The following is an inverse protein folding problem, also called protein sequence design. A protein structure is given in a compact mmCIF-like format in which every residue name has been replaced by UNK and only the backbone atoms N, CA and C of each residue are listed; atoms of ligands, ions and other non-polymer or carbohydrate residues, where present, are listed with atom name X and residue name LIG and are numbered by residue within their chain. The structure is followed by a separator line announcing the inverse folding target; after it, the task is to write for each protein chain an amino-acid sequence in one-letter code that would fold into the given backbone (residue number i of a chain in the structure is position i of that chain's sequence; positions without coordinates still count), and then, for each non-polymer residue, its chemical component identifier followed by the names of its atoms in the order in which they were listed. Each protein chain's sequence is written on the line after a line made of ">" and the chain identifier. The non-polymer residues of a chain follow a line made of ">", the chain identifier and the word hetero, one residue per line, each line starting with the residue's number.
data_IF_924685757868
#
_entry.id   IF_924685757868
#
_cell.length_a   1.000
_cell.length_b   1.000
_cell.length_c   1.000
_cell.angle_alpha   90.00
_cell.angle_beta   90.00
_cell.angle_gamma   90.00
#
_symmetry.space_group_name_H-M   'P 1'
#
loop_
_entity.id
_entity.type
_entity.pdbx_description
1 polymer ?
#
# COMPACT_ATOMS: atom_id res chain seq x y z
N UNK A 1 6.74 17.67 -8.67
CA UNK A 1 6.62 16.21 -9.75
C UNK A 1 6.24 15.82 -11.24
N UNK A 2 6.51 16.33 -12.44
CA UNK A 2 5.60 16.11 -13.77
C UNK A 2 4.96 15.41 -14.22
N UNK A 3 3.34 15.51 -13.53
CA UNK A 3 2.35 14.62 -13.26
C UNK A 3 1.70 14.14 -14.73
N UNK A 4 1.98 14.75 -15.69
CA UNK A 4 1.71 14.90 -17.30
C UNK A 4 2.29 13.97 -18.11
N UNK A 5 3.42 13.57 -17.39
CA UNK A 5 4.50 12.71 -18.35
C UNK A 5 4.14 10.93 -18.03
N UNK A 6 4.13 10.85 -19.36
CA UNK A 6 3.52 9.26 -19.97
C UNK A 6 4.59 8.22 -19.21
N UNK A 7 6.22 8.72 -18.80
CA UNK A 7 7.29 8.29 -17.96
C UNK A 7 6.66 8.47 -16.43
N UNK A 8 5.98 8.67 -15.67
CA UNK A 8 5.80 8.86 -14.64
C UNK A 8 5.76 7.39 -14.14
N UNK A 9 6.14 6.78 -12.98
CA UNK A 9 6.28 5.50 -12.69
C UNK A 9 5.67 5.44 -11.05
N UNK A 10 5.21 4.43 -11.10
CA UNK A 10 4.47 4.24 -9.35
C UNK A 10 4.72 2.74 -9.00
N UNK A 11 5.35 2.77 -7.71
CA UNK A 11 5.54 1.19 -7.11
C UNK A 11 4.57 1.14 -6.14
N UNK A 12 3.04 0.00 -6.93
CA UNK A 12 1.99 -0.40 -6.36
C UNK A 12 2.50 -1.66 -5.44
N UNK A 13 2.10 -1.77 -4.28
CA UNK A 13 2.32 -2.29 -3.12
C UNK A 13 0.99 -3.04 -2.20
N UNK A 14 1.17 -4.10 -2.40
CA UNK A 14 -0.54 -5.30 -1.74
C UNK A 14 0.23 -5.99 -0.84
N UNK A 15 -1.07 -6.75 0.05
CA UNK A 15 -0.60 -8.26 0.43
C UNK A 15 -1.44 -8.96 0.10
N UNK A 16 -1.20 -9.98 0.70
CA UNK A 16 -1.98 -11.25 0.83
C UNK A 16 -1.59 -12.27 2.20
N UNK A 17 -2.31 -13.00 2.84
CA UNK A 17 -2.19 -14.05 3.28
C UNK A 17 -3.20 -14.94 3.71
N UNK A 18 -3.27 -15.87 3.84
CA UNK A 18 -4.58 -17.10 4.34
C UNK A 18 -3.60 -18.19 5.03
N UNK A 19 -3.88 -18.37 6.41
CA UNK A 19 -3.67 -19.66 6.97
C UNK A 19 -2.21 -19.93 7.37
N UNK A 20 -1.17 -18.54 7.19
CA UNK A 20 -0.06 -18.57 7.82
C UNK A 20 0.29 -17.37 8.81
N UNK A 21 1.53 -17.89 9.38
CA UNK A 21 2.29 -16.61 9.89
C UNK A 21 3.05 -15.28 9.42
N UNK A 22 3.03 -15.80 7.98
CA UNK A 22 3.59 -14.33 7.30
C UNK A 22 2.76 -14.55 6.36
N UNK A 23 2.79 -13.28 6.01
CA UNK A 23 2.39 -12.36 4.66
C UNK A 23 2.38 -12.32 3.75
N UNK A 24 2.71 -12.72 2.03
CA UNK A 24 3.30 -12.19 1.12
C UNK A 24 2.72 -10.50 0.63
N UNK A 25 4.00 -9.94 0.60
CA UNK A 25 4.14 -9.07 -0.12
C UNK A 25 4.58 -9.18 -1.88
N UNK A 26 3.59 -7.84 -2.37
CA UNK A 26 4.42 -7.87 -4.00
C UNK A 26 4.09 -6.16 -4.25
N UNK A 27 5.21 -5.61 -4.82
CA UNK A 27 5.40 -4.43 -5.44
C UNK A 27 5.48 -5.05 -7.06
N UNK A 28 4.84 -3.75 -7.52
CA UNK A 28 4.83 -3.30 -8.95
C UNK A 28 5.34 -2.34 -9.42
N UNK A 29 6.19 -2.25 -10.18
CA UNK A 29 6.36 -0.69 -10.93
C UNK A 29 5.70 -0.83 -11.89
N UNK A 30 4.90 0.09 -12.07
CA UNK A 30 4.21 0.65 -13.03
C UNK A 30 3.97 1.85 -13.81
N UNK A 31 3.98 2.07 -14.71
CA UNK A 31 4.33 3.21 -15.38
C UNK A 31 2.60 4.04 -16.19
N UNK A 32 2.32 5.31 -16.29
CA UNK A 32 0.92 5.75 -16.22
C UNK A 32 0.22 5.19 -17.66
N UNK A 33 1.17 4.62 -19.03
CA UNK A 33 0.57 3.57 -20.16
C UNK A 33 0.35 2.28 -19.45
N UNK A 34 0.35 2.27 -18.39
CA UNK A 34 0.15 0.79 -17.50
C UNK A 34 1.10 -0.16 -17.87
N UNK A 35 1.96 -0.35 -18.32
CA UNK A 35 3.24 -0.85 -18.65
C UNK A 35 3.99 -1.35 -17.41
N UNK A 36 4.21 -2.56 -17.39
CA UNK A 36 4.33 -2.88 -15.87
C UNK A 36 6.13 -2.88 -16.32
N UNK A 37 7.17 -2.12 -15.39
CA UNK A 37 8.73 -2.05 -15.62
C UNK A 37 9.17 -2.86 -14.51
N UNK A 38 8.81 -3.34 -13.88
CA UNK A 38 9.15 -4.40 -12.93
C UNK A 38 8.37 -4.76 -11.56
N UNK A 39 8.85 -6.29 -10.83
CA UNK A 39 7.79 -6.84 -10.08
C UNK A 39 9.27 -7.32 -8.69
N UNK A 40 8.54 -7.19 -7.82
CA UNK A 40 9.88 -8.08 -6.59
C UNK A 40 8.61 -7.92 -5.69
N UNK A 41 9.49 -9.27 -4.74
CA UNK A 41 8.14 -10.05 -3.19
C UNK A 41 9.12 -9.86 -2.01
N UNK A 42 8.23 -9.55 -0.75
CA UNK A 42 8.59 -9.65 -0.16
C UNK A 42 7.77 -10.03 1.19
N UNK A 43 8.14 -10.55 2.68
CA UNK A 43 7.31 -10.85 3.31
C UNK A 43 7.39 -10.48 4.60
N UNK A 44 6.16 -10.13 5.02
CA UNK A 44 5.69 -9.44 6.64
C UNK A 44 4.97 -10.75 7.93
N UNK A 45 4.94 -10.29 9.08
CA UNK A 45 4.82 -11.21 9.90
C UNK A 45 3.42 -10.57 9.82
N UNK A 46 2.75 -12.07 10.16
CA UNK A 46 1.34 -11.78 9.90
C UNK A 46 0.69 -11.16 11.61
N UNK A 47 0.27 -10.32 12.65
CA UNK A 47 -0.16 -9.95 13.73
C UNK A 47 1.40 -8.83 14.10
N UNK A 48 2.09 -9.12 12.98
CA UNK A 48 3.74 -8.46 13.42
C UNK A 48 3.44 -6.79 13.57
N UNK A 49 4.52 -5.93 13.76
CA UNK A 49 5.10 -4.58 13.55
C UNK A 49 5.50 -4.53 13.07
N UNK A 50 6.42 -5.61 11.41
CA UNK A 50 7.11 -5.16 10.69
C UNK A 50 7.04 -5.01 9.31
N UNK A 51 5.61 -4.30 9.04
CA UNK A 51 4.83 -4.18 7.75
C UNK A 51 5.66 -2.84 6.87
N UNK A 52 6.21 -1.42 7.85
CA UNK A 52 6.78 -0.26 7.01
C UNK A 52 8.32 -0.59 6.95
N UNK A 53 9.18 -1.39 7.73
CA UNK A 53 10.31 -2.11 7.56
C UNK A 53 9.95 -2.56 6.08
N UNK A 54 9.64 -4.05 5.77
CA UNK A 54 9.17 -4.95 5.46
C UNK A 54 8.72 -4.36 3.33
N UNK A 55 8.22 -2.73 4.04
CA UNK A 55 8.08 -2.52 2.62
C UNK A 55 9.15 -1.48 2.07
N UNK A 56 9.82 -1.14 3.07
CA UNK A 56 11.12 -0.12 2.95
C UNK A 56 12.13 -0.81 2.36
N UNK A 57 12.56 -1.97 2.82
CA UNK A 57 13.52 -3.56 2.74
C UNK A 57 13.06 -3.60 0.95
N UNK A 58 11.58 -4.10 0.84
CA UNK A 58 11.59 -4.32 -0.56
C UNK A 58 11.40 -3.47 -1.53
N UNK A 59 11.01 -2.17 -1.68
CA UNK A 59 11.14 -0.56 -2.29
C UNK A 59 13.14 -0.58 -2.42
N UNK A 60 13.83 -0.82 -1.42
CA UNK A 60 15.44 -0.57 -1.94
C UNK A 60 16.08 -1.73 -2.44
N UNK A 61 15.47 -2.88 -1.87
CA UNK A 61 16.14 -4.36 -3.11
C UNK A 61 15.31 -4.51 -4.43
N UNK A 62 14.41 -3.56 -4.80
CA UNK A 62 13.76 -3.07 -6.22
C UNK A 62 14.93 -2.49 -6.74
N UNK A 63 15.90 -1.93 -6.37
CA UNK A 63 16.96 -1.08 -6.26
C UNK A 63 16.74 0.25 -8.28
N UNK A 64 15.68 0.18 -8.06
CA UNK A 64 14.97 1.25 -8.93
C UNK A 64 14.71 2.80 -8.61
N UNK A 65 15.61 3.41 -8.93
CA UNK A 65 15.67 4.95 -9.26
C UNK A 65 14.60 5.50 -10.01
N UNK A 66 14.16 5.24 -10.85
CA UNK A 66 13.15 5.48 -11.64
C UNK A 66 11.70 5.53 -11.47
N UNK A 67 11.62 5.05 -9.84
CA UNK A 67 10.43 5.12 -9.36
C UNK A 67 9.86 6.54 -8.88
N UNK A 68 8.90 7.19 -8.87
CA UNK A 68 8.25 8.38 -8.80
C UNK A 68 7.97 8.65 -7.22
N UNK A 69 6.92 7.69 -7.05
CA UNK A 69 5.93 7.84 -5.99
C UNK A 69 5.39 5.67 -5.53
N UNK A 70 4.97 5.70 -4.22
CA UNK A 70 4.60 4.39 -3.50
C UNK A 70 3.52 4.63 -3.50
N UNK A 71 2.48 3.25 -3.48
CA UNK A 71 1.24 3.39 -3.57
C UNK A 71 0.85 2.24 -2.74
N UNK A 72 0.29 2.19 -1.61
CA UNK A 72 -0.20 1.37 -0.86
C UNK A 72 -1.46 0.82 -0.76
N UNK A 73 -1.89 -0.42 -0.71
CA UNK A 73 -3.25 -0.97 -0.64
C UNK A 73 -3.52 -1.13 1.07
N UNK A 74 -3.93 0.10 1.36
CA UNK A 74 -4.20 -0.22 2.93
C UNK A 74 -3.28 0.22 3.87
N UNK A 75 -3.12 0.68 4.79
CA UNK A 75 -2.37 1.42 6.21
C UNK A 75 -2.42 -0.03 7.16
N UNK A 76 -3.60 -0.61 7.12
CA UNK A 76 -3.73 -1.71 8.23
C UNK A 76 -3.80 -3.23 7.67
N UNK A 77 -2.43 -3.86 7.36
CA UNK A 77 -2.99 -4.93 7.03
C UNK A 77 -2.13 -6.29 7.92
N UNK A 78 -2.50 -7.29 7.08
CA UNK A 78 -1.54 -8.76 7.50
C UNK A 78 -2.28 -8.54 9.14
N UNK A 79 -3.53 -8.60 9.86
CA UNK A 79 -3.97 -8.57 10.61
C UNK A 79 -3.21 -7.43 11.52
N UNK A 80 -3.50 -6.45 11.64
CA UNK A 80 -3.34 -5.19 12.16
C UNK A 80 -1.83 -4.86 12.18
N UNK A 81 -1.00 -5.14 11.46
CA UNK A 81 0.12 -4.57 11.09
C UNK A 81 0.07 -3.50 9.93
N UNK A 82 0.55 -2.20 11.02
CA UNK A 82 0.31 -1.08 10.62
C UNK A 82 1.02 -0.64 9.94
N UNK A 83 1.12 0.15 9.36
CA UNK A 83 2.12 1.06 7.98
C UNK A 83 1.89 2.44 8.12
N UNK A 84 3.29 3.07 8.09
CA UNK A 84 3.56 4.23 8.27
C UNK A 84 3.69 5.05 7.29
N UNK A 85 3.34 5.21 6.45
CA UNK A 85 3.63 6.07 5.40
C UNK A 85 4.42 7.45 5.46
N UNK A 86 4.52 7.56 6.20
CA UNK A 86 5.48 9.09 6.74
C UNK A 86 6.93 8.32 6.98
N UNK A 87 7.20 6.96 7.75
CA UNK A 87 8.79 6.92 7.82
C UNK A 87 8.63 6.41 6.36
N UNK A 88 8.18 5.70 5.85
CA UNK A 88 8.17 4.97 4.89
C UNK A 88 8.24 6.22 3.54
N UNK A 89 7.91 7.40 3.10
CA UNK A 89 8.56 8.43 2.92
C UNK A 89 9.76 8.93 3.59
N UNK A 90 9.85 9.29 4.44
CA UNK A 90 11.60 9.45 4.90
C UNK A 90 12.74 8.81 4.24
N UNK A 91 12.35 7.17 4.56
CA UNK A 91 13.49 6.35 4.56
C UNK A 91 14.25 6.55 2.89
N UNK A 92 12.49 6.58 1.95
CA UNK A 92 12.96 6.69 0.66
C UNK A 92 12.98 7.38 -0.43
N UNK A 93 12.86 8.97 0.63
CA UNK A 93 12.69 9.95 -0.35
C UNK A 93 11.42 10.29 -0.91
N UNK A 94 10.63 9.04 -1.35
CA UNK A 94 9.14 9.38 -2.03
C UNK A 94 7.97 9.56 -1.59
N UNK A 95 7.37 10.37 -2.33
CA UNK A 95 5.71 10.23 -1.47
C UNK A 95 5.12 9.29 -2.08
N UNK A 96 4.04 8.73 -0.53
CA UNK A 96 3.27 7.80 -0.37
C UNK A 96 1.97 8.22 -0.71
N UNK A 97 1.13 7.19 -1.01
CA UNK A 97 -0.38 6.96 -1.09
C UNK A 97 -0.86 5.96 -0.55
N UNK A 98 -1.51 5.58 0.45
CA UNK A 98 -1.99 4.88 1.23
C UNK A 98 -3.53 4.73 0.73
N UNK A 99 -3.96 3.94 -0.13
CA UNK A 99 -5.60 3.94 -0.96
C UNK A 99 -6.33 3.00 -0.06
N UNK A 100 -7.70 3.68 0.58
CA UNK A 100 -8.29 2.26 1.51
C UNK A 100 -9.69 2.47 0.55
N UNK A 101 -10.63 1.68 0.47
CA UNK A 101 -11.65 1.68 -0.69
C UNK A 101 -13.16 1.95 0.09
N UNK A 102 -13.18 1.42 1.61
CA UNK A 102 -14.30 1.56 2.31
C UNK A 102 -13.99 2.73 3.70
N UNK A 103 -15.43 3.24 4.12
CA UNK A 103 -15.54 3.70 5.01
C UNK A 103 -15.50 3.24 6.08
N UNK A 104 -14.97 3.83 7.50
CA UNK A 104 -14.92 2.76 8.57
C UNK A 104 -14.90 3.52 9.61
N UNK A 105 -15.40 3.20 10.50
CA UNK A 105 -15.31 3.87 12.30
C UNK A 105 -14.21 4.04 12.96
N UNK A 106 -13.27 3.30 12.16
CA UNK A 106 -12.18 3.24 12.63
C UNK A 106 -11.45 1.43 13.05
N UNK A 107 -10.58 1.56 13.74
CA UNK A 107 -10.00 -0.32 14.43
C UNK A 107 -9.45 -0.18 15.65
N UNK A 108 -9.77 1.44 16.60
CA UNK A 108 -9.10 1.28 17.49
C UNK A 108 -9.48 0.34 18.46
N UNK A 109 -10.87 -0.29 18.87
CA UNK A 109 -11.78 -0.96 19.09
C UNK A 109 -10.97 -2.14 19.08
N UNK A 110 -10.81 -2.75 17.78
CA UNK A 110 -10.60 -4.25 17.32
C UNK A 110 -9.39 -4.29 17.95
N UNK A 111 -8.10 -3.22 17.76
CA UNK A 111 -6.75 -3.43 17.97
C UNK A 111 -6.79 -3.82 19.23
N UNK A 112 -7.51 -2.75 20.66
CA UNK A 112 -7.23 -3.48 21.79
C UNK A 112 -7.79 -4.43 22.31
N UNK A 113 -8.52 -4.79 21.71
CA UNK A 113 -9.11 -6.36 21.99
C UNK A 113 -8.83 -7.54 21.24
N UNK A 114 -7.53 -7.50 20.33
CA UNK A 114 -6.68 -8.64 19.72
C UNK A 114 -5.57 -8.58 20.34
N UNK A 115 -5.33 -7.06 20.70
CA UNK A 115 -3.79 -6.94 21.19
C UNK A 115 -3.92 -6.03 22.29
N UNK A 116 -4.30 -6.69 23.81
CA UNK A 116 -4.69 -5.90 24.65
C UNK A 116 -2.79 -5.51 25.23
N UNK A 117 -3.04 -4.12 25.52
CA UNK A 117 -1.61 -3.71 26.26
C UNK A 117 -0.94 -3.21 25.03
N UNK A 118 -0.79 -3.65 23.71
CA UNK A 118 0.00 -3.36 23.01
C UNK A 118 -0.17 -1.66 22.29
N UNK A 119 0.45 -0.97 23.33
CA UNK A 119 0.34 0.78 22.98
C UNK A 119 0.86 1.46 22.08
N UNK A 120 2.18 0.40 21.65
CA UNK A 120 3.09 0.85 20.21
C UNK A 120 2.25 1.01 19.26
N UNK A 121 0.99 -0.35 18.65
CA UNK A 121 0.12 -0.88 17.68
C UNK A 121 -0.67 0.22 17.65
N UNK A 122 -1.39 1.01 19.34
CA UNK A 122 -2.75 1.74 18.96
C UNK A 122 -1.81 3.30 19.09
N UNK A 123 -0.46 3.24 19.51
CA UNK A 123 -0.42 4.69 19.21
C UNK A 123 -0.09 5.14 16.88
N UNK A 124 0.74 3.59 16.76
CA UNK A 124 1.02 3.90 15.51
C UNK A 124 -0.48 4.11 14.82
N UNK A 125 -1.68 3.07 15.03
CA UNK A 125 -2.79 3.96 14.54
C UNK A 125 -3.35 4.85 14.95
N UNK A 126 -3.27 5.39 15.50
CA UNK A 126 -3.47 7.22 15.73
C UNK A 126 -2.80 7.59 15.19
N UNK A 127 -1.46 7.40 15.02
CA UNK A 127 -0.21 8.74 14.55
C UNK A 127 -1.14 8.60 12.34
N UNK A 128 -1.79 7.72 11.88
CA UNK A 128 -2.15 7.72 10.59
C UNK A 128 -3.25 8.79 10.02
N UNK A 129 -3.74 9.41 11.19
CA UNK A 129 -4.75 10.21 10.76
C UNK A 129 -6.06 10.03 10.34
N UNK A 130 -6.80 10.85 9.97
CA UNK A 130 -7.72 10.60 9.10
C UNK A 130 -7.85 10.62 7.47
N UNK A 131 -8.73 9.81 6.79
CA UNK A 131 -8.83 9.77 5.92
C UNK A 131 -9.26 10.77 4.70
N UNK A 132 -9.03 10.78 3.86
CA UNK A 132 -9.30 12.08 2.95
C UNK A 132 -9.92 11.67 2.10
N UNK A 133 -11.11 11.76 1.79
CA UNK A 133 -12.31 11.42 0.60
C UNK A 133 -12.10 11.72 -0.76
N UNK A 134 -11.63 11.27 -1.67
CA UNK A 134 -11.46 11.47 -3.17
C UNK A 134 -12.49 10.69 -3.93
N UNK A 135 -12.92 11.60 -5.05
CA UNK A 135 -14.07 10.78 -5.74
C UNK A 135 -13.27 10.89 -7.34
N UNK A 136 -13.23 9.10 -8.20
CA UNK A 136 -12.37 8.62 -9.47
C UNK A 136 -13.71 9.47 -10.19
N UNK A 137 -12.72 9.66 -11.23
CA UNK A 137 -13.72 9.59 -12.53
C UNK A 137 -14.45 8.43 -13.12
N UNK A 138 -14.47 7.61 -12.70
CA UNK A 138 -15.48 6.44 -12.52
C UNK A 138 -16.33 6.09 -11.50
N UNK A 139 -16.81 7.53 -10.90
CA UNK A 139 -17.50 7.66 -10.24
C UNK A 139 -17.66 6.70 -8.82
N UNK A 140 -16.45 6.28 -8.85
CA UNK A 140 -16.22 5.67 -7.30
C UNK A 140 -14.96 6.50 -6.05
N UNK A 141 -15.17 5.93 -5.29
CA UNK A 141 -14.46 6.91 -3.52
C UNK A 141 -13.71 6.15 -3.43
N UNK A 142 -12.68 6.62 -3.06
CA UNK A 142 -11.46 6.19 -2.54
C UNK A 142 -10.82 7.38 -1.09
N UNK A 143 -10.60 6.19 0.01
CA UNK A 143 -10.23 6.82 1.22
C UNK A 143 -8.49 7.13 1.11
N UNK A 144 -8.04 8.36 1.54
CA UNK A 144 -6.72 8.24 1.08
C UNK A 144 -5.93 8.42 2.59
N UNK A 145 -4.33 8.43 2.90
CA UNK A 145 -3.44 8.77 3.44
C UNK A 145 -2.25 9.22 3.30
N UNK A 146 -1.49 10.56 3.03
CA UNK A 146 -1.00 11.19 2.44
C UNK A 146 0.77 11.19 3.26
N UNK A 147 1.36 11.00 2.26
CA UNK A 147 3.06 11.31 3.06
C UNK A 147 3.60 11.86 1.84
N UNK A 148 4.46 13.24 1.47
CA UNK A 148 5.13 13.67 1.02
C UNK A 148 4.79 14.25 -0.34
N UNK A 149 3.01 14.29 -0.43
CA UNK A 149 2.19 14.84 -1.31
C UNK A 149 0.93 15.66 -0.91
N UNK A 150 0.35 16.39 -2.20
CA UNK A 150 -0.65 17.03 -1.39
C UNK A 150 -2.22 16.16 -2.10
N UNK A 151 -3.19 16.12 -1.71
CA UNK A 151 -4.42 15.72 -2.25
C UNK A 151 -4.70 16.18 -3.57
N UNK A 152 -4.47 17.20 -4.42
CA UNK A 152 -4.66 17.41 -5.53
C UNK A 152 -3.90 16.00 -6.55
N UNK A 153 -2.58 16.33 -5.99
CA UNK A 153 -1.48 16.14 -6.70
C UNK A 153 -2.06 14.02 -6.46
N UNK A 154 -2.45 13.50 -5.05
CA UNK A 154 -1.86 11.99 -4.86
C UNK A 154 -3.74 11.71 -6.00
N UNK A 155 -5.04 12.49 -5.62
CA UNK A 155 -5.94 12.20 -6.13
C UNK A 155 -5.82 12.04 -7.67
N UNK A 156 -4.98 12.98 -8.48
CA UNK A 156 -4.77 12.93 -9.68
C UNK A 156 -4.17 11.71 -10.08
N UNK A 157 -3.13 11.22 -9.33
CA UNK A 157 -2.25 10.06 -9.75
C UNK A 157 -3.34 8.88 -9.43
N UNK A 158 -4.31 8.96 -8.70
CA UNK A 158 -4.94 7.75 -8.28
C UNK A 158 -5.72 7.28 -9.11
N UNK A 159 -6.12 9.00 -9.83
CA UNK A 159 -7.51 9.33 -11.01
C UNK A 159 -6.56 7.87 -12.46
N UNK A 160 -5.56 8.63 -12.60
CA UNK A 160 -4.82 8.15 -13.56
C UNK A 160 -4.09 6.56 -14.19
N UNK A 161 -3.94 6.24 -13.21
CA UNK A 161 -3.86 4.81 -13.02
C UNK A 161 -5.15 4.12 -12.16
N UNK A 162 -6.15 4.48 -12.23
CA UNK A 162 -7.36 3.57 -12.07
C UNK A 162 -8.15 3.46 -13.80
N UNK A 163 -7.86 2.50 -14.20
CA UNK A 163 -8.65 1.81 -15.52
C UNK A 163 -10.12 1.59 -15.33
N UNK A 164 -10.42 0.76 -14.53
CA UNK A 164 -11.73 1.04 -14.17
C UNK A 164 -12.00 0.38 -12.16
N UNK A 165 -13.45 0.70 -11.88
CA UNK A 165 -13.88 0.46 -10.76
C UNK A 165 -13.38 1.73 -9.57
N UNK A 166 -12.28 1.03 -8.90
CA UNK A 166 -12.00 1.65 -7.59
C UNK A 166 -10.47 1.81 -7.29
N UNK A 167 -10.07 0.71 -7.97
CA UNK A 167 -9.00 0.43 -7.69
C UNK A 167 -8.00 0.48 -8.62
N UNK A 168 -6.83 1.37 -8.09
CA UNK A 168 -5.65 1.78 -9.15
C UNK A 168 -5.18 0.65 -9.73
N UNK A 169 -4.59 0.26 -11.17
CA UNK A 169 -3.72 -0.72 -11.93
C UNK A 169 -2.73 -1.43 -10.69
N UNK A 170 -1.52 -0.68 -10.65
CA UNK A 170 -0.79 -0.86 -9.75
C UNK A 170 -0.54 -1.36 -8.41
N UNK A 171 -2.03 -1.59 -7.39
CA UNK A 171 -2.22 -1.84 -6.36
C UNK A 171 -3.23 -3.43 -6.86
N UNK A 172 -4.21 -3.48 -8.39
CA UNK A 172 -4.64 -4.69 -8.63
C UNK A 172 -3.50 -5.71 -9.34
N UNK A 173 -2.90 -5.57 -9.87
CA UNK A 173 -2.03 -6.52 -9.95
C UNK A 173 -1.37 -6.73 -9.15
N UNK A 174 -0.94 -6.04 -7.96
CA UNK A 174 0.08 -6.50 -6.98
C UNK A 174 -0.63 -7.40 -6.22
N UNK A 175 -1.82 -6.95 -5.63
CA UNK A 175 -2.75 -7.66 -5.21
C UNK A 175 -3.01 -9.28 -5.89
N UNK A 176 -3.21 -9.00 -7.49
CA UNK A 176 -3.43 -10.24 -8.12
C UNK A 176 -1.91 -11.40 -7.76
N UNK A 177 -1.02 -10.50 -7.65
CA UNK A 177 0.65 -11.98 -7.51
C UNK A 177 0.74 -12.35 -6.78
N UNK A 178 0.28 -11.32 -5.25
CA UNK A 178 0.61 -11.43 -3.85
C UNK A 178 -0.30 -12.95 -3.47
N UNK A 179 -1.33 -12.83 -4.04
CA UNK A 179 -2.41 -13.99 -3.75
C UNK A 179 -1.89 -15.55 -4.65
N UNK A 180 -1.63 -15.37 -5.64
CA UNK A 180 -0.96 -16.04 -6.58
C UNK A 180 0.04 -16.66 -6.06
N UNK A 181 0.90 -15.60 -5.69
CA UNK A 181 2.55 -16.38 -4.81
C UNK A 181 1.92 -17.18 -3.75
N UNK A 182 0.95 -16.74 -2.99
CA UNK A 182 1.04 -16.84 -1.53
C UNK A 182 0.22 -18.19 -1.84
N UNK A 183 -0.54 -18.41 -2.79
CA UNK A 183 -1.21 -19.82 -3.23
C UNK A 183 -0.36 -20.93 -3.95
N UNK A 184 0.56 -20.29 -4.58
CA UNK A 184 1.40 -21.28 -5.00
C UNK A 184 2.65 -22.12 -3.91
N UNK A 185 2.73 -20.95 -2.83
CA UNK A 185 3.57 -21.72 -1.94
C UNK A 185 2.75 -22.44 -0.89
N UNK A 186 1.72 -22.45 -0.85
CA UNK A 186 0.78 -23.44 0.09
C UNK A 186 0.36 -24.54 -0.34
N UNK A 187 0.37 -25.12 -1.79
CA UNK A 187 0.01 -25.73 -2.47
C UNK A 187 1.17 -26.92 -2.45
N UNK A 188 2.31 -26.88 -1.83
CA UNK A 188 3.33 -27.60 -1.96
C UNK A 188 3.82 -28.40 -0.46
N UNK A 189 2.45 -28.17 0.33
CA UNK A 189 2.33 -29.43 1.30
C UNK A 189 1.60 -30.66 1.51
#
# INVERSE_FOLDING_TARGET
>A
MHLEKKGLRVAGIAESFFGSSRSTLACVVMRRDLRIDGVAFGSMTVGGMDATRSIIDLIDDSNRKDVNLVMISGCVIAWFNIIDPEAISQATGLPVIAVTYEESDGLENEICSHFPGDQARLAQYRNLGERIPFLLSTGKSLYLRLAGINIQEAGFICDQFTFDGRIPEPLRVARLMARSLMRGTGSAR
#
